data_IF_273386205726
#
_entry.id   IF_273386205726
#
_cell.length_a   1.000
_cell.length_b   1.000
_cell.length_c   1.000
_cell.angle_alpha   90.00
_cell.angle_beta   90.00
_cell.angle_gamma   90.00
#
_symmetry.space_group_name_H-M   'P 1'
#
loop_
_entity.id
_entity.type
_entity.pdbx_description
1 polymer ?
#
# COMPACT_ATOMS: atom_id res chain seq x y z
N UNK A 1 28.07 -10.55 8.89
CA UNK A 1 27.30 -9.33 8.66
C UNK A 1 25.77 -9.41 9.60
N UNK A 2 25.41 -9.00 10.57
CA UNK A 2 24.85 -8.89 11.49
C UNK A 2 23.24 -8.42 11.09
N UNK A 3 22.66 -8.26 10.18
CA UNK A 3 20.87 -7.97 9.74
C UNK A 3 20.26 -9.15 10.97
N UNK A 4 19.94 -8.08 11.78
CA UNK A 4 19.03 -9.31 13.15
C UNK A 4 18.46 -8.20 14.10
N UNK A 5 19.39 -7.63 14.64
CA UNK A 5 18.47 -6.54 15.92
C UNK A 5 17.62 -5.21 15.64
N UNK A 6 18.05 -4.26 14.07
CA UNK A 6 17.38 -3.41 13.40
C UNK A 6 16.04 -3.88 13.08
N UNK A 7 16.25 -4.61 11.76
CA UNK A 7 14.79 -5.57 11.22
C UNK A 7 13.96 -5.93 12.38
N UNK A 8 14.16 -6.34 13.38
CA UNK A 8 13.39 -7.16 14.44
C UNK A 8 12.29 -5.86 15.51
N UNK A 9 12.92 -4.90 15.41
CA UNK A 9 12.82 -3.98 16.13
C UNK A 9 12.16 -2.40 14.82
N UNK A 10 12.18 -2.71 13.89
CA UNK A 10 11.35 -2.06 12.78
C UNK A 10 9.87 -2.72 12.88
N UNK A 11 10.24 -4.25 12.81
CA UNK A 11 8.79 -4.98 12.74
C UNK A 11 8.48 -4.97 13.59
N UNK A 12 8.71 -4.94 15.03
CA UNK A 12 7.62 -4.98 16.34
C UNK A 12 7.37 -3.27 16.20
N UNK A 13 8.07 -2.37 15.92
CA UNK A 13 7.36 -1.05 15.65
C UNK A 13 6.11 -1.20 14.99
N UNK A 14 6.40 -1.52 13.53
CA UNK A 14 5.03 -1.92 12.70
C UNK A 14 3.98 -2.50 13.22
N UNK A 15 4.41 -3.19 14.16
CA UNK A 15 3.13 -4.26 14.78
C UNK A 15 2.50 -2.87 15.80
N UNK A 16 3.07 -2.55 16.22
CA UNK A 16 2.36 -1.55 17.81
C UNK A 16 1.55 -0.59 16.95
N UNK A 17 2.67 0.26 15.58
CA UNK A 17 1.73 1.02 15.07
C UNK A 17 0.15 0.33 14.14
N UNK A 18 0.46 -0.57 13.89
CA UNK A 18 -0.54 -1.40 13.18
C UNK A 18 -1.54 -1.36 14.09
N UNK A 19 -1.48 -1.87 15.70
CA UNK A 19 -2.03 -2.26 16.54
C UNK A 19 -2.80 -1.00 17.33
N UNK A 20 -2.37 0.13 17.29
CA UNK A 20 -3.06 1.76 17.21
C UNK A 20 -3.82 1.96 16.67
N UNK A 21 -3.67 1.70 15.05
CA UNK A 21 -4.52 2.28 14.49
C UNK A 21 -5.68 1.29 13.47
N UNK A 22 -5.43 -0.19 13.64
CA UNK A 22 -6.27 -1.48 12.81
C UNK A 22 -6.52 -1.90 14.14
N UNK A 23 -5.78 -1.99 15.44
CA UNK A 23 -6.57 -2.98 16.32
C UNK A 23 -5.88 -4.15 16.26
N UNK A 24 -6.23 -4.89 17.36
CA UNK A 24 -5.26 -6.45 17.77
C UNK A 24 -5.43 -7.52 16.95
N UNK A 25 -7.24 -7.40 16.62
CA UNK A 25 -7.61 -8.47 15.64
C UNK A 25 -6.73 -8.34 14.56
N UNK A 26 -6.52 -7.17 14.17
CA UNK A 26 -6.48 -6.94 12.42
C UNK A 26 -5.05 -7.71 12.88
N UNK A 27 -4.13 -7.28 13.65
CA UNK A 27 -2.30 -7.04 13.70
C UNK A 27 -2.15 -8.68 14.10
N UNK A 28 -2.72 -9.46 14.91
CA UNK A 28 -2.65 -10.67 15.08
C UNK A 28 -3.37 -11.46 13.60
N UNK A 29 -4.00 -11.17 12.75
CA UNK A 29 -4.04 -11.82 12.08
C UNK A 29 -2.98 -11.80 10.84
N UNK A 30 -2.29 -10.48 10.68
CA UNK A 30 -1.29 -10.15 10.08
C UNK A 30 0.09 -10.48 10.47
N UNK A 31 0.19 -10.25 11.37
CA UNK A 31 1.67 -10.96 12.41
C UNK A 31 2.51 -12.47 11.66
N UNK A 32 1.72 -13.59 11.70
CA UNK A 32 1.96 -14.71 10.81
C UNK A 32 3.06 -14.70 9.50
N UNK A 33 2.68 -13.76 8.51
CA UNK A 33 2.65 -13.74 7.26
C UNK A 33 4.14 -12.83 7.30
N UNK A 34 4.24 -11.53 8.30
CA UNK A 34 5.35 -10.74 8.34
C UNK A 34 6.02 -11.04 8.62
N UNK A 35 5.92 -12.00 9.91
CA UNK A 35 7.29 -12.28 10.43
C UNK A 35 7.88 -13.75 9.77
N UNK A 36 7.49 -14.47 9.02
CA UNK A 36 7.94 -15.04 7.96
C UNK A 36 9.18 -14.19 7.23
N UNK A 37 10.48 -15.09 7.91
CA UNK A 37 11.89 -14.62 7.32
C UNK A 37 12.20 -14.41 5.82
N UNK A 38 11.22 -15.18 4.89
CA UNK A 38 11.99 -15.64 3.84
C UNK A 38 11.00 -14.59 2.98
N UNK A 39 10.88 -13.73 1.77
CA UNK A 39 10.34 -13.35 0.91
C UNK A 39 9.99 -14.01 0.17
N UNK A 40 8.52 -14.05 -0.10
CA UNK A 40 8.18 -15.28 -0.84
C UNK A 40 7.59 -15.20 -2.27
N UNK A 41 8.29 -15.26 -3.07
CA UNK A 41 7.48 -15.55 -4.10
C UNK A 41 6.66 -16.20 -4.96
N UNK A 42 5.88 -16.46 -3.92
CA UNK A 42 4.90 -17.51 -4.14
C UNK A 42 3.44 -16.40 -4.62
N UNK A 43 2.72 -17.00 -5.86
CA UNK A 43 1.46 -16.38 -6.78
C UNK A 43 0.84 -15.63 -5.94
N UNK A 44 0.52 -15.77 -4.73
CA UNK A 44 -0.31 -15.07 -3.70
C UNK A 44 0.21 -13.90 -3.47
N UNK A 45 1.27 -13.66 -3.32
CA UNK A 45 2.31 -12.15 -2.84
C UNK A 45 2.74 -11.43 -3.87
N UNK A 46 2.64 -11.87 -5.58
CA UNK A 46 2.54 -10.94 -6.85
C UNK A 46 1.64 -10.19 -7.27
N UNK A 47 1.87 -8.95 -7.19
CA UNK A 47 1.05 -8.14 -8.33
C UNK A 47 1.26 -7.47 -9.13
N UNK A 48 1.41 -7.91 -10.66
CA UNK A 48 1.29 -7.51 -11.92
C UNK A 48 0.72 -5.83 -11.94
N UNK A 49 1.47 -4.66 -11.99
CA UNK A 49 1.38 -3.63 -12.59
C UNK A 49 1.99 -3.38 -14.50
N UNK A 50 1.39 -2.01 -14.97
CA UNK A 50 1.84 -1.69 -15.69
C UNK A 50 2.59 -0.36 -14.99
N UNK A 51 4.16 -0.10 -15.70
CA UNK A 51 5.04 0.83 -15.22
C UNK A 51 4.48 2.15 -14.29
N UNK A 52 2.91 2.73 -15.03
CA UNK A 52 2.72 3.50 -14.31
C UNK A 52 1.92 3.25 -13.30
N UNK A 53 1.22 2.15 -12.85
CA UNK A 53 0.73 1.82 -11.84
C UNK A 53 1.93 1.65 -11.01
N UNK A 54 2.35 0.83 -10.93
CA UNK A 54 3.56 0.83 -10.31
C UNK A 54 4.07 1.65 -9.67
N UNK A 55 4.55 3.19 -10.32
CA UNK A 55 5.14 3.81 -9.75
C UNK A 55 4.27 4.60 -8.80
N UNK A 56 2.92 4.91 -9.16
CA UNK A 56 1.96 5.06 -7.98
C UNK A 56 1.70 4.82 -6.75
N UNK A 57 1.98 2.93 -6.82
CA UNK A 57 1.82 1.90 -5.98
C UNK A 57 2.98 2.51 -5.13
N UNK A 58 4.08 2.47 -5.63
CA UNK A 58 5.71 2.59 -4.69
C UNK A 58 5.33 3.74 -4.26
N UNK A 59 4.92 4.60 -4.78
CA UNK A 59 5.02 6.19 -4.53
C UNK A 59 4.05 6.17 -3.35
N UNK A 60 2.70 5.25 -2.73
CA UNK A 60 1.57 5.51 -1.92
C UNK A 60 0.67 5.97 -2.47
N UNK A 61 0.60 6.14 -3.80
CA UNK A 61 -0.34 7.29 -4.16
C UNK A 61 -1.55 6.51 -4.44
N UNK A 62 -1.25 5.29 -4.76
CA UNK A 62 -2.53 4.27 -5.08
C UNK A 62 -2.42 2.90 -3.89
N UNK A 63 -3.68 2.38 -4.13
CA UNK A 63 -3.75 1.35 -2.29
C UNK A 63 -4.52 0.77 -3.19
N UNK A 64 -4.64 -0.65 -2.66
CA UNK A 64 -5.67 -2.27 -3.09
C UNK A 64 -6.42 -2.33 -1.80
N UNK A 65 -7.73 -1.64 -1.76
CA UNK A 65 -8.13 -2.12 -0.07
C UNK A 65 -8.93 -3.62 -0.34
N UNK A 66 -8.65 -4.51 0.70
CA UNK A 66 -8.80 -5.75 0.81
C UNK A 66 -10.30 -5.63 1.07
N UNK A 67 -11.18 -6.55 0.69
CA UNK A 67 -12.61 -6.51 0.59
C UNK A 67 -13.33 -7.75 2.06
N UNK A 68 -13.17 -9.10 1.05
CA UNK A 68 -12.98 -10.90 1.74
C UNK A 68 -12.65 -11.62 0.65
N UNK A 69 -12.85 -12.41 1.40
CA UNK A 69 -12.31 -13.94 0.64
C UNK A 69 -13.45 -14.82 0.72
N UNK A 70 -13.96 -15.03 -0.55
CA UNK A 70 -15.25 -15.90 -1.07
C UNK A 70 -14.79 -17.08 -1.37
N UNK A 71 -15.73 -18.24 -1.24
CA UNK A 71 -16.02 -19.59 -1.94
C UNK A 71 -16.69 -19.94 -2.69
N UNK A 72 -16.65 -19.96 -4.34
CA UNK A 72 -17.46 -20.58 -5.12
C UNK A 72 -17.39 -21.97 -5.24
N UNK A 73 -18.51 -22.25 -4.90
CA UNK A 73 -18.92 -23.75 -4.96
C UNK A 73 -19.97 -24.32 -5.55
N UNK A 74 -20.71 -23.41 -6.95
CA UNK A 74 -21.70 -23.26 -7.90
C UNK A 74 -21.41 -24.34 -9.06
N UNK A 75 -20.91 -25.98 -8.93
CA UNK A 75 -20.97 -26.61 -10.25
C UNK A 75 -19.43 -26.93 -10.86
N UNK A 76 -18.04 -26.14 -10.33
CA UNK A 76 -17.25 -26.21 -10.20
C UNK A 76 -16.02 -26.94 -9.25
N UNK A 77 -14.77 -27.52 -9.40
CA UNK A 77 -13.92 -27.84 -8.81
C UNK A 77 -14.11 -26.56 -7.53
N UNK A 78 -14.04 -27.09 -6.45
CA UNK A 78 -13.99 -25.50 -5.57
C UNK A 78 -12.78 -24.57 -5.54
N UNK A 79 -13.45 -23.25 -5.65
CA UNK A 79 -12.10 -22.56 -5.79
C UNK A 79 -12.69 -20.78 -5.17
N UNK A 80 -11.37 -20.50 -4.46
CA UNK A 80 -11.55 -19.29 -3.77
C UNK A 80 -10.86 -18.21 -4.61
N UNK A 81 -11.92 -16.89 -3.85
CA UNK A 81 -11.55 -14.97 -4.51
C UNK A 81 -10.96 -14.86 -3.49
N UNK A 82 -9.91 -13.63 -3.83
CA UNK A 82 -9.99 -12.73 -2.92
C UNK A 82 -10.07 -11.75 -3.63
N UNK A 83 -11.32 -10.85 -2.83
CA UNK A 83 -11.87 -9.39 -3.31
C UNK A 83 -10.95 -8.68 -2.92
N UNK A 84 -11.25 -7.32 -3.35
CA UNK A 84 -10.32 -5.91 -3.26
C UNK A 84 -10.57 -4.79 -4.46
N UNK A 85 -10.63 -3.87 -3.77
CA UNK A 85 -11.29 -2.69 -4.37
C UNK A 85 -9.84 -1.71 -5.08
N UNK A 86 -9.66 -0.64 -5.46
CA UNK A 86 -8.42 0.03 -6.45
C UNK A 86 -8.74 1.43 -5.79
N UNK A 87 -7.76 2.09 -5.03
CA UNK A 87 -8.23 3.15 -3.96
C UNK A 87 -6.93 4.64 -4.61
N UNK A 88 -6.97 5.74 -4.87
CA UNK A 88 -6.31 6.58 -4.92
C UNK A 88 -6.25 6.93 -3.31
N UNK A 89 -4.71 6.83 -3.01
CA UNK A 89 -4.08 7.52 -1.82
C UNK A 89 -4.75 8.32 -1.65
N UNK A 90 -5.30 9.32 0.22
CA UNK A 90 -5.15 10.44 0.09
C UNK A 90 -4.10 11.34 0.40
N UNK A 91 -3.96 12.15 0.04
CA UNK A 91 -3.21 13.16 0.55
C UNK A 91 -3.92 14.18 1.52
N UNK A 92 -2.87 14.56 2.56
CA UNK A 92 -3.44 15.67 3.37
C UNK A 92 -4.03 16.79 3.39
N UNK A 93 -4.00 17.65 4.05
CA UNK A 93 -4.43 19.27 3.72
C UNK A 93 -3.89 19.79 4.16
N UNK A 94 -2.66 19.17 4.27
CA UNK A 94 -0.83 20.03 4.83
C UNK A 94 -0.17 20.14 4.00
N UNK A 95 -0.44 21.54 3.26
CA UNK A 95 0.19 22.03 2.42
C UNK A 95 1.18 22.61 2.69
N UNK A 96 2.74 22.24 3.28
CA UNK A 96 3.98 23.27 4.05
C UNK A 96 4.88 23.46 2.86
N UNK A 97 4.15 24.62 2.92
CA UNK A 97 5.23 25.67 2.43
C UNK A 97 6.20 26.54 3.74
N UNK A 98 5.51 26.08 5.09
CA UNK A 98 5.87 26.86 5.96
C UNK A 98 7.39 25.96 6.64
N UNK A 99 8.61 26.01 7.53
CA UNK A 99 9.17 25.46 7.66
C UNK A 99 9.51 24.64 8.97
N UNK A 100 8.42 25.47 9.75
CA UNK A 100 7.72 24.64 11.48
C UNK A 100 6.22 24.70 11.37
N UNK A 101 6.13 23.33 11.58
CA UNK A 101 4.52 22.68 12.13
C UNK A 101 4.59 22.34 13.25
N UNK A 102 3.88 23.02 14.31
CA UNK A 102 3.62 22.70 15.65
C UNK A 102 2.65 21.71 15.90
N UNK A 103 3.32 20.31 16.54
CA UNK A 103 1.69 19.63 16.61
C UNK A 103 1.05 20.03 17.75
N UNK A 104 -0.01 20.36 16.82
CA UNK A 104 -0.95 20.82 18.17
C UNK A 104 -2.64 20.23 17.83
N UNK A 105 -3.57 19.92 18.37
CA UNK A 105 -5.09 19.65 18.04
C UNK A 105 -5.36 19.44 16.54
N UNK A 106 -5.11 20.91 16.11
CA UNK A 106 -5.61 21.75 15.27
C UNK A 106 -4.82 20.44 13.61
N UNK A 107 -3.56 20.63 13.56
CA UNK A 107 -2.71 19.77 12.70
C UNK A 107 -2.65 18.60 13.08
N UNK A 108 -2.80 17.53 14.05
CA UNK A 108 -3.53 16.74 14.17
C UNK A 108 -5.14 16.36 13.44
N UNK A 109 -5.52 17.16 13.28
CA UNK A 109 -6.93 17.25 12.71
C UNK A 109 -7.04 17.30 11.47
N UNK A 110 -5.96 18.14 10.88
CA UNK A 110 -5.48 18.17 9.22
C UNK A 110 -4.60 17.49 8.87
N UNK A 111 -3.85 16.66 9.39
CA UNK A 111 -3.61 15.06 9.08
C UNK A 111 -4.50 14.48 9.02
N UNK A 112 -5.23 14.06 9.74
CA UNK A 112 -6.57 12.99 9.19
C UNK A 112 -7.57 13.76 8.13
N UNK A 113 -7.77 14.85 7.93
CA UNK A 113 -8.71 15.64 6.98
C UNK A 113 -8.23 15.39 5.64
N UNK A 114 -9.32 14.81 4.96
CA UNK A 114 -9.36 14.59 3.69
C UNK A 114 -9.29 15.96 2.83
N UNK A 115 -8.34 16.57 2.14
CA UNK A 115 -8.15 17.31 0.83
C UNK A 115 -9.92 17.39 0.48
N UNK A 116 -9.92 18.52 0.01
CA UNK A 116 -11.43 19.41 -0.87
C UNK A 116 -11.25 18.53 -2.30
N UNK A 117 -10.12 18.25 -2.88
CA UNK A 117 -9.38 17.57 -3.75
C UNK A 117 -9.85 15.88 -4.09
N UNK A 118 -9.70 15.66 -2.94
CA UNK A 118 -10.49 13.98 -2.90
C UNK A 118 -11.08 13.64 -2.67
N UNK A 119 -12.54 14.58 -1.75
CA UNK A 119 -13.80 14.72 -2.25
C UNK A 119 -14.34 14.38 -3.96
N UNK A 120 -13.72 15.21 -4.57
CA UNK A 120 -13.85 15.50 -5.48
C UNK A 120 -13.22 14.15 -6.91
N UNK A 121 -12.35 13.44 -6.19
CA UNK A 121 -11.55 12.57 -7.04
C UNK A 121 -13.03 10.86 -7.06
N UNK A 122 -13.88 11.14 -6.67
CA UNK A 122 -14.73 9.81 -6.59
C UNK A 122 -15.07 9.60 -7.96
N UNK A 123 -15.42 8.69 -8.94
CA UNK A 123 -14.75 8.06 -9.96
C UNK A 123 -13.64 8.38 -10.79
N UNK A 124 -12.63 9.20 -10.59
CA UNK A 124 -11.76 9.29 -11.44
C UNK A 124 -10.76 8.37 -11.63
N UNK A 125 -10.19 8.51 -12.93
CA UNK A 125 -9.57 6.93 -13.92
C UNK A 125 -7.58 6.94 -12.88
N UNK A 126 -7.73 5.91 -12.31
CA UNK A 126 -6.52 5.51 -11.88
C UNK A 126 -5.71 4.82 -13.46
N UNK A 127 -5.78 4.06 -13.96
CA UNK A 127 -5.36 3.66 -15.27
C UNK A 127 -6.46 3.19 -16.17
N UNK A 128 -5.98 2.58 -17.49
CA UNK A 128 -6.54 1.99 -18.34
C UNK A 128 -6.06 0.42 -18.17
N UNK A 129 -6.91 -0.70 -18.26
CA UNK A 129 -6.73 -2.09 -18.66
C UNK A 129 -5.56 -2.47 -19.94
N UNK A 130 -4.94 -2.95 -20.26
CA UNK A 130 -3.87 -3.07 -21.09
C UNK A 130 -4.76 -3.84 -22.42
N UNK A 131 -5.19 -4.76 -21.59
CA UNK A 131 -5.82 -5.70 -22.71
C UNK A 131 -7.28 -4.99 -23.57
N UNK A 132 -8.38 -4.34 -22.80
CA UNK A 132 -9.60 -3.96 -23.66
C UNK A 132 -9.05 -2.13 -23.74
N UNK A 133 -8.10 -1.57 -22.93
CA UNK A 133 -8.15 -0.02 -22.88
C UNK A 133 -9.14 0.50 -21.73
N UNK A 134 -10.16 -0.29 -21.17
CA UNK A 134 -11.32 0.08 -20.28
C UNK A 134 -11.04 0.79 -18.98
N UNK A 135 -11.27 2.04 -18.86
CA UNK A 135 -10.73 2.12 -17.55
C UNK A 135 -10.84 1.76 -15.88
N UNK A 136 -9.55 1.94 -15.39
CA UNK A 136 -10.05 1.65 -14.19
C UNK A 136 -9.90 2.96 -13.20
N UNK A 137 -11.08 2.87 -12.54
CA UNK A 137 -11.62 3.73 -11.73
C UNK A 137 -11.71 3.76 -10.20
N UNK A 138 -11.94 4.71 -9.44
CA UNK A 138 -11.50 5.28 -7.67
C UNK A 138 -13.08 4.39 -7.32
N UNK A 139 -12.59 3.25 -6.59
CA UNK A 139 -13.65 2.03 -5.80
C UNK A 139 -13.62 0.92 -6.80
N UNK A 140 -13.20 0.75 -8.53
CA UNK A 140 -13.62 -0.23 -9.34
C UNK A 140 -12.83 -1.74 -8.05
N UNK A 141 -13.97 -2.49 -8.22
CA UNK A 141 -13.91 -4.03 -7.26
C UNK A 141 -12.86 -5.28 -8.31
N UNK A 142 -12.11 -5.78 -7.72
CA UNK A 142 -11.56 -6.87 -8.14
C UNK A 142 -11.65 -8.04 -7.76
N UNK A 143 -11.14 -9.21 -8.09
CA UNK A 143 -10.62 -10.76 -7.71
C UNK A 143 -10.03 -11.05 -8.13
N UNK A 144 -9.31 -11.85 -7.49
CA UNK A 144 -8.03 -12.97 -7.98
C UNK A 144 -8.38 -14.88 -7.25
N UNK A 145 -8.32 -15.48 -8.48
CA UNK A 145 -8.72 -16.61 -8.04
C UNK A 145 -7.98 -17.69 -7.83
N UNK A 146 -8.03 -18.38 -6.84
CA UNK A 146 -6.90 -19.89 -6.18
C UNK A 146 -7.08 -20.85 -6.13
N UNK A 147 -6.78 -21.54 -5.97
CA UNK A 147 -6.96 -23.27 -6.00
C UNK A 147 -7.53 -23.68 -4.97
N UNK A 148 -6.03 -23.11 -4.03
CA UNK A 148 -6.03 -23.21 -2.44
C UNK A 148 -7.17 -22.10 -1.86
N UNK A 149 -7.30 -22.22 -0.08
CA UNK A 149 -8.25 -21.53 0.35
C UNK A 149 -6.76 -20.76 0.87
N UNK A 150 -5.76 -21.40 1.75
CA UNK A 150 -5.10 -20.88 1.99
C UNK A 150 -3.72 -19.76 1.62
N UNK A 151 -3.70 -20.08 0.29
CA UNK A 151 -3.29 -19.01 -1.04
C UNK A 151 -4.14 -17.53 -0.73
N UNK A 152 -5.38 -17.95 -0.95
CA UNK A 152 -6.38 -16.89 -1.08
C UNK A 152 -6.50 -15.62 0.33
N UNK A 153 -6.25 -16.49 1.99
CA UNK A 153 -5.93 -15.88 2.62
C UNK A 153 -4.81 -14.79 2.94
N UNK A 154 -3.78 -15.97 2.54
CA UNK A 154 -2.64 -14.84 2.35
C UNK A 154 -2.28 -13.43 1.36
N UNK A 155 -2.66 -14.06 0.26
CA UNK A 155 -3.04 -12.60 -0.78
C UNK A 155 -3.84 -11.74 0.15
N UNK A 156 -4.77 -12.35 0.37
CA UNK A 156 -6.30 -11.49 1.37
C UNK A 156 -5.21 -10.26 2.62
N UNK A 157 -4.25 -11.18 2.90
CA UNK A 157 -3.88 -11.02 4.12
C UNK A 157 -2.73 -9.58 3.89
N UNK A 158 -1.64 -10.23 3.07
CA UNK A 158 -0.32 -9.21 2.41
C UNK A 158 -1.08 -7.89 1.50
N UNK A 159 -2.83 -7.78 1.19
CA UNK A 159 -3.08 -6.84 0.79
C UNK A 159 -3.78 -5.96 1.95
N UNK A 160 -3.81 -6.35 2.90
CA UNK A 160 -4.25 -6.06 4.13
C UNK A 160 -3.06 -5.34 4.80
N UNK A 161 -1.83 -5.73 4.90
CA UNK A 161 -0.72 -5.02 4.82
C UNK A 161 -0.20 -3.83 4.44
N UNK A 162 -0.46 -3.98 3.04
CA UNK A 162 -0.11 -3.22 2.18
C UNK A 162 -0.91 -1.77 1.83
N UNK A 163 -2.02 -2.40 2.19
CA UNK A 163 -3.26 -1.00 2.35
C UNK A 163 -3.09 -0.69 3.89
N UNK A 164 -2.47 -0.72 5.08
CA UNK A 164 -2.29 -0.41 6.08
C UNK A 164 -1.24 0.65 6.08
N UNK A 165 0.01 -0.17 5.10
CA UNK A 165 0.86 0.43 5.22
C UNK A 165 0.73 1.70 4.53
N UNK A 166 0.25 1.84 3.34
CA UNK A 166 -0.58 3.32 2.52
C UNK A 166 -1.14 3.95 3.12
N UNK A 167 -2.47 3.57 4.10
CA UNK A 167 -2.72 4.76 4.78
C UNK A 167 -2.05 5.05 6.14
N UNK A 168 -0.89 4.47 6.52
CA UNK A 168 0.10 5.37 7.26
C UNK A 168 0.68 6.03 6.65
N UNK A 169 1.09 5.82 5.35
CA UNK A 169 1.97 7.00 4.52
C UNK A 169 1.16 8.29 4.37
N UNK A 170 0.24 7.52 3.74
CA UNK A 170 -0.91 8.89 3.84
C UNK A 170 -0.88 9.59 5.15
N UNK A 171 -1.49 9.29 6.21
CA UNK A 171 -1.52 9.94 7.59
C UNK A 171 0.14 11.10 7.74
N UNK A 172 1.42 10.56 8.01
CA UNK A 172 2.18 10.94 7.96
C UNK A 172 2.64 11.61 6.50
N UNK A 173 1.94 12.08 5.92
CA UNK A 173 2.17 13.09 4.53
C UNK A 173 2.94 12.92 3.92
N UNK A 174 3.52 11.72 3.67
CA UNK A 174 4.80 10.97 2.65
C UNK A 174 4.13 10.43 1.78
N UNK A 175 2.75 10.30 1.03
CA UNK A 175 1.86 10.05 0.40
C UNK A 175 2.89 10.81 -1.52
N UNK A 176 3.01 10.49 -2.11
CA UNK A 176 3.46 10.80 -3.28
C UNK A 176 5.05 11.27 -3.14
N UNK A 177 5.61 11.09 -1.76
CA UNK A 177 7.24 11.25 -2.02
C UNK A 177 7.84 9.90 -2.10
N UNK A 178 8.69 10.19 -3.52
CA UNK A 178 9.06 8.61 -3.75
C UNK A 178 10.71 8.79 -3.03
N UNK A 179 11.60 7.75 -2.43
CA UNK A 179 12.45 7.26 -1.93
C UNK A 179 13.64 8.04 -2.62
N UNK A 180 13.47 8.71 -3.91
CA UNK A 180 14.48 9.19 -4.63
C UNK A 180 14.38 10.94 -4.53
N UNK A 181 13.91 11.29 -3.75
CA UNK A 181 13.63 13.19 -3.21
C UNK A 181 14.09 12.86 -1.73
N UNK A 182 14.77 11.88 -1.41
CA UNK A 182 15.34 12.11 0.14
C UNK A 182 16.74 11.73 -0.31
N UNK A 183 17.23 13.05 -0.48
CA UNK A 183 18.87 13.45 -0.71
C UNK A 183 18.72 14.53 0.49
N UNK A 184 19.37 13.53 1.84
CA UNK A 184 19.48 14.16 2.56
C UNK A 184 20.80 15.23 2.88
N UNK A 185 21.49 15.31 2.03
CA UNK A 185 22.76 15.79 1.51
C UNK A 185 23.76 15.11 0.86
N UNK A 186 24.16 15.69 -0.13
CA UNK A 186 25.30 15.65 -0.46
C UNK A 186 26.18 14.15 -0.86
N UNK A 187 25.83 14.02 -2.15
CA UNK A 187 27.31 12.78 -2.86
C UNK A 187 27.67 14.02 -4.13
N UNK A 188 28.29 15.01 -3.92
CA UNK A 188 28.86 15.28 -4.98
C UNK A 188 29.66 14.37 -5.81
N UNK A 189 30.00 14.37 -7.21
CA UNK A 189 30.25 13.56 -8.21
C UNK A 189 30.01 12.03 -7.64
N UNK A 190 29.39 11.59 -8.80
CA UNK A 190 30.11 11.44 -10.32
C UNK A 190 29.62 11.20 -11.42
N UNK A 191 29.65 12.44 -12.01
CA UNK A 191 29.06 12.15 -13.69
C UNK A 191 30.40 11.71 -14.64
N UNK A 192 30.23 10.84 -14.90
CA UNK A 192 31.44 9.95 -15.51
C UNK A 192 31.18 8.58 -16.30
N UNK A 193 29.60 8.14 -16.68
CA UNK A 193 29.74 7.15 -17.77
C UNK A 193 29.00 8.03 -18.61
N UNK A 194 29.71 8.51 -19.85
CA UNK A 194 29.39 8.28 -20.87
C UNK A 194 29.71 7.06 -21.78
N UNK A 195 28.58 6.24 -22.24
CA UNK A 195 28.32 5.49 -23.31
C UNK A 195 29.23 6.24 -24.78
N UNK A 196 31.23 6.01 -25.39
CA UNK A 196 31.15 5.71 -26.07
C UNK A 196 31.99 4.71 -26.45
#
# INVERSE_FOLDING_TARGET
MNASNGSLHLVGNIFDSTRLLFGDAYTDAVKPYLCSKKGSDKFWNILTFNCHVHKLFDGGLFGLRPLQVTVSGDGEPESYRTHFSAHWMPQTAIVSNEEDIIPDEETMKAMILETPDYKHKKKQMICSHRSDGSPVLEGDRYSIKFDKFEDARFMFAMLNYRWAVGVMRCLVGAAGLSEKQYDPDNDQDDSAYAFT
#
